data_IF_756494236351
#
_entry.id   IF_756494236351
#
_cell.length_a   1.000
_cell.length_b   1.000
_cell.length_c   1.000
_cell.angle_alpha   90.00
_cell.angle_beta   90.00
_cell.angle_gamma   90.00
#
_symmetry.space_group_name_H-M   'P 1'
#
loop_
_entity.id
_entity.type
_entity.pdbx_description
1 polymer ?
#
# COMPACT_ATOMS: atom_id res chain seq x y z
N UNK A 1 64.00 -22.40 18.30
CA UNK A 1 62.94 -21.87 18.27
C UNK A 1 63.12 -21.35 17.48
N UNK A 2 62.27 -20.73 16.30
CA UNK A 2 60.73 -20.83 16.88
C UNK A 2 59.57 -21.53 15.59
N UNK A 3 58.56 -22.10 16.14
CA UNK A 3 57.35 -22.21 15.22
C UNK A 3 55.95 -22.89 16.03
N UNK A 4 55.89 -22.63 17.35
CA UNK A 4 54.75 -23.52 17.55
C UNK A 4 53.38 -22.30 17.65
N UNK A 5 53.48 -21.19 17.92
CA UNK A 5 52.86 -20.36 17.97
C UNK A 5 51.58 -19.49 17.09
N UNK A 6 51.22 -20.20 15.63
CA UNK A 6 51.56 -20.02 14.65
C UNK A 6 49.77 -20.73 14.96
N UNK A 7 49.66 -22.58 15.32
CA UNK A 7 48.51 -23.90 15.11
C UNK A 7 47.49 -23.11 15.58
N UNK A 8 47.64 -22.37 17.10
CA UNK A 8 46.29 -21.81 17.79
C UNK A 8 45.76 -21.06 17.67
N UNK A 9 46.27 -20.02 17.19
CA UNK A 9 45.15 -19.10 16.03
C UNK A 9 44.64 -19.11 15.09
N UNK A 10 45.36 -19.76 14.19
CA UNK A 10 44.80 -20.71 12.88
C UNK A 10 43.76 -21.37 12.78
N UNK A 11 43.69 -22.56 13.42
CA UNK A 11 41.83 -23.24 14.40
C UNK A 11 40.71 -21.91 14.03
N UNK A 12 40.99 -21.31 15.45
CA UNK A 12 40.02 -20.65 15.85
C UNK A 12 39.52 -19.21 14.20
N UNK A 13 40.00 -19.36 13.95
CA UNK A 13 40.32 -17.94 12.47
C UNK A 13 39.17 -19.20 11.34
N UNK A 14 40.07 -20.40 11.57
CA UNK A 14 39.39 -21.09 10.36
C UNK A 14 37.87 -21.20 10.62
N UNK A 15 37.43 -21.96 12.04
CA UNK A 15 35.96 -21.91 12.39
C UNK A 15 35.22 -20.98 12.56
N UNK A 16 36.00 -19.62 12.99
CA UNK A 16 35.04 -18.14 12.38
C UNK A 16 34.93 -18.31 10.65
N UNK A 17 36.02 -18.21 10.37
CA UNK A 17 35.61 -18.19 8.31
C UNK A 17 34.65 -19.03 8.33
N UNK A 18 34.40 -20.70 8.34
CA UNK A 18 33.94 -21.49 8.08
C UNK A 18 31.92 -21.07 8.52
N UNK A 19 31.67 -20.98 9.87
CA UNK A 19 30.73 -20.77 10.59
C UNK A 19 30.34 -19.22 9.32
N UNK A 20 31.14 -18.42 9.45
CA UNK A 20 30.29 -17.23 8.68
C UNK A 20 30.34 -17.45 7.37
N UNK A 21 30.51 -18.14 6.49
CA UNK A 21 30.60 -18.52 5.27
C UNK A 21 29.60 -19.26 5.33
N UNK A 22 29.10 -20.23 6.29
CA UNK A 22 28.12 -20.83 6.40
C UNK A 22 27.05 -20.24 7.16
N UNK A 23 26.84 -19.20 7.71
CA UNK A 23 26.14 -18.29 7.86
C UNK A 23 25.56 -17.49 6.73
N UNK A 24 26.99 -16.70 6.02
CA UNK A 24 26.43 -15.82 4.53
C UNK A 24 25.68 -16.71 3.70
N UNK A 25 26.02 -18.30 3.29
CA UNK A 25 25.66 -18.90 2.30
C UNK A 25 24.35 -19.48 2.59
N UNK A 26 23.77 -19.32 3.79
CA UNK A 26 22.28 -19.76 4.17
C UNK A 26 21.21 -18.58 4.59
N UNK A 27 22.62 -16.96 4.53
CA UNK A 27 21.49 -15.97 4.64
C UNK A 27 21.75 -15.21 3.18
N UNK A 28 21.99 -16.02 2.20
CA UNK A 28 22.13 -15.77 0.93
C UNK A 28 20.95 -16.27 -0.06
N UNK A 29 20.04 -15.59 -0.13
CA UNK A 29 19.05 -15.35 -1.14
C UNK A 29 19.27 -15.57 -2.61
N UNK A 30 18.94 -16.79 -2.91
CA UNK A 30 18.80 -17.37 -4.38
C UNK A 30 17.31 -16.74 -4.78
N UNK A 31 17.62 -16.36 -5.91
CA UNK A 31 16.09 -15.74 -6.37
C UNK A 31 16.13 -16.72 -7.24
N UNK A 32 15.08 -17.13 -8.15
CA UNK A 32 14.44 -17.40 -9.44
C UNK A 32 13.26 -16.86 -9.97
N UNK A 33 13.36 -16.86 -11.27
CA UNK A 33 12.06 -16.02 -12.44
C UNK A 33 11.02 -17.02 -11.71
N UNK A 34 9.99 -16.24 -11.45
CA UNK A 34 8.72 -16.96 -10.99
C UNK A 34 7.70 -16.37 -11.94
N UNK A 35 7.95 -15.04 -12.55
CA UNK A 35 7.03 -14.51 -13.21
C UNK A 35 6.94 -12.72 -13.80
N UNK A 36 6.41 -12.28 -14.35
CA UNK A 36 7.10 -10.97 -14.76
C UNK A 36 6.20 -10.04 -13.86
N UNK A 37 6.12 -8.48 -13.72
CA UNK A 37 5.14 -7.58 -12.97
C UNK A 37 4.57 -7.04 -14.89
N UNK A 38 2.92 -7.46 -14.85
CA UNK A 38 2.20 -7.02 -16.31
C UNK A 38 1.69 -5.68 -16.02
N UNK A 39 1.36 -5.36 -14.61
CA UNK A 39 0.67 -4.20 -14.47
C UNK A 39 0.82 -3.94 -13.16
N UNK A 40 1.35 -2.24 -12.59
CA UNK A 40 0.80 -1.85 -11.05
C UNK A 40 -0.16 -0.54 -11.43
N UNK A 41 -0.81 -0.54 -10.03
CA UNK A 41 -1.96 0.16 -9.68
C UNK A 41 -1.52 1.05 -9.05
N UNK A 42 -2.03 2.38 -9.37
CA UNK A 42 -2.09 3.27 -7.68
C UNK A 42 -3.17 3.48 -7.42
N UNK A 43 -3.12 3.91 -6.04
CA UNK A 43 -4.97 4.22 -5.74
C UNK A 43 -4.86 5.20 -4.50
N UNK A 44 -4.68 6.69 -5.26
CA UNK A 44 -4.39 7.91 -4.35
C UNK A 44 -5.46 7.85 -2.72
N UNK A 45 -6.47 7.84 -3.09
CA UNK A 45 -7.91 8.14 -1.94
C UNK A 45 -8.32 6.56 -1.97
N UNK A 46 -8.29 6.60 -0.64
CA UNK A 46 -9.58 5.05 -0.01
C UNK A 46 -10.43 4.82 -0.51
N UNK A 47 -10.90 3.78 -0.43
CA UNK A 47 -12.00 3.68 -1.35
C UNK A 47 -12.65 3.90 -2.83
N UNK A 48 -11.91 5.32 -3.45
CA UNK A 48 -11.72 5.29 -4.68
C UNK A 48 -11.31 4.55 -5.92
N UNK A 49 -11.67 4.86 -6.88
CA UNK A 49 -11.02 3.90 -8.04
C UNK A 49 -9.48 4.26 -8.15
N UNK A 50 -8.54 3.15 -8.49
CA UNK A 50 -7.44 3.32 -9.11
C UNK A 50 -6.87 3.67 -10.24
N UNK A 51 -5.80 4.00 -10.63
CA UNK A 51 -5.65 3.76 -12.18
C UNK A 51 -3.68 2.72 -12.51
N UNK A 52 -3.96 2.93 -13.38
CA UNK A 52 -2.39 1.81 -13.96
C UNK A 52 -1.35 2.77 -13.59
N UNK A 53 -0.37 2.59 -13.69
CA UNK A 53 1.14 3.35 -13.69
C UNK A 53 1.88 2.35 -14.08
N UNK A 54 2.91 2.77 -15.11
CA UNK A 54 3.80 2.30 -15.30
C UNK A 54 5.25 1.89 -14.74
N UNK A 55 5.26 2.83 -13.87
CA UNK A 55 6.20 2.88 -12.96
C UNK A 55 6.03 3.90 -11.36
N UNK A 56 6.86 3.42 -10.33
CA UNK A 56 6.28 3.85 -9.34
C UNK A 56 7.27 3.76 -7.97
N UNK A 57 7.49 4.41 -7.03
CA UNK A 57 9.20 4.31 -6.30
C UNK A 57 8.03 3.46 -4.83
N UNK A 58 8.98 2.13 -4.84
CA UNK A 58 8.64 1.52 -3.80
C UNK A 58 9.17 2.26 -2.42
N UNK A 59 8.28 2.37 -1.42
CA UNK A 59 8.25 3.06 -0.31
C UNK A 59 7.76 1.87 0.98
N UNK A 60 8.75 2.30 2.22
CA UNK A 60 8.08 1.43 3.76
C UNK A 60 6.59 1.49 3.39
N UNK A 61 5.88 2.39 3.13
CA UNK A 61 4.51 3.06 3.02
C UNK A 61 3.38 2.43 1.98
N UNK A 62 4.29 1.71 0.76
CA UNK A 62 4.20 1.09 -0.35
C UNK A 62 4.01 1.75 -1.80
N UNK A 63 3.58 1.72 -2.54
CA UNK A 63 4.07 2.57 -3.74
C UNK A 63 3.88 4.28 -3.48
N UNK A 64 4.75 5.03 -4.07
CA UNK A 64 4.79 6.61 -4.41
C UNK A 64 4.99 6.98 -6.05
N UNK A 65 3.84 7.58 -6.49
CA UNK A 65 3.51 8.15 -7.50
C UNK A 65 3.75 9.56 -7.62
N UNK A 66 4.83 10.69 -8.54
CA UNK A 66 4.42 12.05 -8.08
C UNK A 66 4.34 12.49 -7.41
N UNK A 67 5.57 11.68 -6.50
CA UNK A 67 5.18 12.42 -4.88
C UNK A 67 4.29 11.92 -3.82
N UNK A 68 3.26 11.36 -4.23
CA UNK A 68 2.16 10.60 -3.53
C UNK A 68 2.35 9.54 -3.01
N UNK A 69 2.36 9.31 -1.59
CA UNK A 69 1.83 8.23 -1.39
C UNK A 69 0.71 7.46 -2.21
N UNK A 70 0.62 6.44 -1.85
CA UNK A 70 -0.48 5.08 -1.82
C UNK A 70 -1.45 5.10 -0.97
N UNK A 71 -2.69 5.39 -0.98
CA UNK A 71 -3.87 5.10 -0.30
C UNK A 71 -3.37 6.11 1.03
N UNK A 72 -3.08 7.60 0.73
CA UNK A 72 -2.56 8.82 1.69
C UNK A 72 -3.70 9.41 1.79
N UNK A 73 -4.95 9.79 0.83
CA UNK A 73 -6.38 10.22 1.28
C UNK A 73 -7.57 9.08 1.58
N UNK A 74 -8.59 9.73 2.74
CA UNK A 74 -9.39 9.03 2.72
C UNK A 74 -10.69 10.01 3.06
N UNK A 75 -11.77 9.40 3.52
CA UNK A 75 -12.91 10.41 3.21
C UNK A 75 -13.27 9.77 5.10
N UNK A 76 -13.84 10.74 5.69
CA UNK A 76 -14.46 10.95 6.65
C UNK A 76 -15.59 11.35 7.28
N UNK A 77 -16.36 10.38 8.42
CA UNK A 77 -17.91 11.58 8.99
C UNK A 77 -17.53 12.16 9.75
N UNK A 78 -18.75 12.67 10.53
CA UNK A 78 -19.49 13.37 11.31
C UNK A 78 -18.31 13.32 12.83
N UNK A 79 -18.23 11.51 12.98
CA UNK A 79 -17.77 11.23 13.88
C UNK A 79 -16.04 11.02 13.81
N UNK A 80 -15.60 11.32 12.77
CA UNK A 80 -13.68 11.22 12.44
C UNK A 80 -13.57 10.00 12.38
N UNK A 81 -14.69 8.89 11.72
CA UNK A 81 -14.58 7.65 11.13
C UNK A 81 -14.83 7.37 9.39
N UNK A 82 -13.51 6.41 9.28
CA UNK A 82 -13.70 6.20 7.65
C UNK A 82 -15.00 5.99 6.98
N UNK A 83 -15.08 6.62 6.11
CA UNK A 83 -15.99 6.65 5.17
C UNK A 83 -15.74 5.66 3.95
N UNK A 84 -16.11 4.09 3.99
CA UNK A 84 -15.61 2.97 3.13
C UNK A 84 -16.95 3.33 1.73
N UNK A 85 -16.14 2.65 1.14
CA UNK A 85 -16.73 1.92 -0.34
C UNK A 85 -17.99 1.23 0.22
N UNK A 86 -17.88 0.43 1.19
CA UNK A 86 -19.22 -0.46 1.65
C UNK A 86 -20.55 0.72 1.93
N UNK A 87 -20.02 1.34 2.60
CA UNK A 87 -21.12 2.68 2.80
C UNK A 87 -21.74 3.55 2.07
N UNK A 88 -20.60 3.94 1.17
CA UNK A 88 -20.78 4.53 -0.31
C UNK A 88 -20.44 4.20 -1.16
N UNK A 89 -21.36 3.27 -1.97
CA UNK A 89 -20.62 2.16 -3.37
C UNK A 89 -20.36 3.42 -4.85
N UNK A 90 -20.67 4.61 -4.33
CA UNK A 90 -20.65 5.57 -5.64
C UNK A 90 -19.17 5.91 -5.76
N UNK A 91 -18.86 5.74 -4.66
CA UNK A 91 -17.56 6.61 -4.35
C UNK A 91 -16.23 5.09 -5.54
N UNK A 92 -16.74 4.19 -5.75
CA UNK A 92 -16.24 3.58 -7.04
C UNK A 92 -16.37 4.13 -8.26
N UNK A 93 -17.30 4.57 -8.56
CA UNK A 93 -17.01 5.76 -9.99
C UNK A 93 -15.93 6.90 -10.27
N UNK A 94 -15.90 7.10 -8.85
CA UNK A 94 -14.87 8.87 -8.69
C UNK A 94 -13.55 7.58 -9.45
N UNK A 95 -12.86 9.19 -10.46
CA UNK A 95 -11.29 8.31 -10.75
C UNK A 95 -10.72 9.60 -10.46
N UNK A 96 -9.63 8.90 -9.52
CA UNK A 96 -8.62 10.33 -9.56
C UNK A 96 -7.53 10.15 -10.29
N UNK A 97 -6.74 11.47 -10.47
CA UNK A 97 -5.32 11.12 -11.49
C UNK A 97 -4.45 12.65 -10.67
N UNK A 98 -3.24 12.63 -11.24
CA UNK A 98 -2.83 13.29 -10.58
C UNK A 98 -1.79 14.10 -11.77
N UNK A 99 -2.31 15.41 -11.94
CA UNK A 99 -1.47 16.01 -13.00
C UNK A 99 -0.91 17.38 -12.35
N UNK A 100 0.05 17.43 -12.21
CA UNK A 100 1.24 19.02 -11.94
C UNK A 100 0.66 19.21 -10.46
N UNK A 101 1.33 18.17 -9.70
CA UNK A 101 1.12 17.95 -8.10
C UNK A 101 -0.13 18.57 -7.73
N UNK A 102 -1.21 18.11 -8.34
CA UNK A 102 -2.36 18.27 -7.91
C UNK A 102 -3.25 16.73 -8.30
N UNK A 103 -4.31 16.37 -7.16
CA UNK A 103 -5.11 15.41 -7.23
C UNK A 103 -6.42 15.92 -7.97
N UNK A 104 -6.86 15.36 -9.32
CA UNK A 104 -7.90 15.88 -10.30
C UNK A 104 -8.83 14.79 -9.72
N UNK A 105 -9.89 14.71 -8.99
CA UNK A 105 -11.11 13.21 -8.70
C UNK A 105 -12.07 13.83 -10.20
N UNK A 106 -12.76 13.15 -10.62
CA UNK A 106 -13.56 13.04 -12.03
C UNK A 106 -14.48 12.37 -11.76
N UNK A 107 -15.86 12.35 -11.98
CA UNK A 107 -17.04 11.44 -11.59
C UNK A 107 -17.95 11.82 -12.43
N UNK A 108 -18.99 10.56 -12.70
CA UNK A 108 -20.19 11.01 -13.36
C UNK A 108 -21.43 12.03 -12.46
N UNK A 109 -21.85 12.85 -13.32
CA UNK A 109 -22.93 14.54 -13.06
C UNK A 109 -21.99 14.79 -12.23
N UNK A 110 -21.12 15.17 -11.99
CA UNK A 110 -19.60 16.46 -11.15
C UNK A 110 -19.29 16.51 -12.32
N UNK A 111 -18.83 18.32 -11.57
CA UNK A 111 -17.49 18.94 -12.19
C UNK A 111 -15.73 18.90 -11.54
N UNK A 112 -15.09 18.40 -11.91
CA UNK A 112 -13.75 17.81 -11.35
C UNK A 112 -13.44 18.80 -10.49
N UNK A 113 -13.34 17.62 -8.98
CA UNK A 113 -12.62 18.33 -8.09
C UNK A 113 -11.39 18.27 -8.39
N UNK A 114 -10.26 19.53 -7.62
CA UNK A 114 -8.77 19.81 -7.88
C UNK A 114 -8.84 19.56 -6.16
N UNK A 115 -7.77 19.25 -5.54
CA UNK A 115 -7.01 18.89 -4.37
C UNK A 115 -5.63 19.33 -4.83
N UNK A 116 -4.74 20.26 -4.01
CA UNK A 116 -3.46 20.59 -3.76
C UNK A 116 -2.87 19.43 -3.11
N UNK A 117 -1.79 18.72 -3.74
CA UNK A 117 -0.75 18.03 -3.12
C UNK A 117 0.41 18.35 -2.63
N UNK A 118 0.13 18.77 -1.38
CA UNK A 118 1.19 19.64 -0.68
C UNK A 118 2.59 18.00 -0.08
N UNK A 119 3.29 18.59 -0.13
CA UNK A 119 4.72 18.21 0.37
C UNK A 119 5.03 17.43 1.95
N UNK A 120 3.90 18.73 3.09
CA UNK A 120 4.08 18.44 4.24
C UNK A 120 2.98 19.52 4.53
N UNK A 121 2.76 18.75 5.74
CA UNK A 121 2.15 19.73 6.59
C UNK A 121 2.59 20.91 7.01
N UNK A 122 1.20 22.04 6.87
CA UNK A 122 1.39 23.50 7.18
C UNK A 122 1.40 23.82 8.72
N UNK A 123 1.80 24.79 8.92
CA UNK A 123 1.87 25.73 10.44
C UNK A 123 0.15 26.22 10.39
N UNK A 124 -0.94 25.78 11.27
CA UNK A 124 -1.82 25.91 11.80
C UNK A 124 -3.11 24.85 10.79
N UNK A 125 -2.63 23.77 10.09
CA UNK A 125 -3.21 22.72 9.45
C UNK A 125 -4.10 22.03 10.43
N UNK A 126 -5.28 21.83 10.34
CA UNK A 126 -6.52 20.97 11.25
C UNK A 126 -6.05 19.54 11.37
N UNK A 127 -5.19 18.81 12.25
CA UNK A 127 -5.43 18.08 12.61
C UNK A 127 -6.38 17.32 13.39
N UNK A 128 -6.77 16.10 12.48
CA UNK A 128 -7.97 15.28 12.94
C UNK A 128 -7.63 13.82 13.65
N UNK A 129 -7.97 13.25 14.94
CA UNK A 129 -7.60 12.08 15.14
C UNK A 129 -8.97 11.12 15.07
N UNK A 130 -9.11 10.05 13.71
CA UNK A 130 -9.95 9.82 13.30
C UNK A 130 -9.50 7.94 13.51
N UNK A 131 -10.57 7.04 13.29
CA UNK A 131 -10.81 5.42 13.33
C UNK A 131 -10.73 5.08 12.08
N UNK A 132 -10.13 4.18 11.67
CA UNK A 132 -9.64 3.53 10.57
C UNK A 132 -10.10 1.95 10.86
N UNK A 133 -10.53 1.36 11.02
CA UNK A 133 -11.25 0.38 10.98
C UNK A 133 -11.03 0.29 12.84
N UNK A 134 -10.16 -0.65 13.46
CA UNK A 134 -9.78 -0.81 14.88
C UNK A 134 -8.79 0.16 15.24
N UNK A 135 -7.95 1.33 14.46
CA UNK A 135 -7.17 1.83 14.50
C UNK A 135 -7.37 3.19 14.90
N UNK A 136 -6.38 3.97 15.63
CA UNK A 136 -6.22 5.32 15.51
C UNK A 136 -5.70 6.35 14.69
N UNK A 137 -5.35 7.03 13.89
CA UNK A 137 -4.74 7.81 13.06
C UNK A 137 -4.96 9.16 12.53
N UNK A 138 -3.82 9.91 12.68
CA UNK A 138 -3.53 11.48 12.61
C UNK A 138 -3.90 11.59 11.24
N UNK A 139 -5.02 12.81 10.54
CA UNK A 139 -4.61 13.23 9.49
C UNK A 139 -5.24 14.88 9.73
N UNK A 140 -4.58 15.06 8.26
CA UNK A 140 -4.84 16.74 8.25
C UNK A 140 -6.06 17.08 6.93
N UNK A 141 -6.96 17.76 7.37
CA UNK A 141 -8.19 18.52 6.38
C UNK A 141 -7.84 18.68 5.21
N UNK A 142 -8.50 18.51 4.59
CA UNK A 142 -8.29 18.94 3.34
C UNK A 142 -9.20 20.49 2.97
N UNK A 143 -10.02 20.76 3.82
CA UNK A 143 -10.60 22.21 3.93
C UNK A 143 -11.92 21.86 3.11
N UNK A 144 -13.03 23.24 3.61
CA UNK A 144 -14.12 23.22 3.46
C UNK A 144 -14.87 22.93 2.32
N UNK A 145 -14.10 23.45 0.93
CA UNK A 145 -14.16 23.64 -0.64
C UNK A 145 -14.16 22.20 -1.29
N UNK A 146 -13.15 21.47 -0.60
CA UNK A 146 -13.11 19.78 -0.83
C UNK A 146 -13.86 19.15 0.07
N UNK A 147 -14.91 19.47 1.18
CA UNK A 147 -15.99 18.97 1.94
C UNK A 147 -16.83 18.72 1.48
N UNK A 148 -17.37 20.11 1.08
CA UNK A 148 -18.59 20.24 0.41
C UNK A 148 -18.62 20.14 -1.01
N UNK A 149 -17.37 19.51 -1.71
CA UNK A 149 -18.19 18.97 -3.32
C UNK A 149 -18.28 17.59 -3.12
N UNK A 150 -17.65 16.66 -1.77
CA UNK A 150 -17.95 14.98 -1.44
C UNK A 150 -19.31 15.29 -0.94
N UNK A 151 -19.87 16.26 0.01
CA UNK A 151 -21.02 16.15 0.56
C UNK A 151 -22.22 16.18 -0.65
N UNK A 152 -22.16 17.24 -2.02
CA UNK A 152 -23.22 17.52 -2.68
C UNK A 152 -22.52 16.05 -3.58
N UNK A 153 -21.77 15.36 -3.99
CA UNK A 153 -21.84 14.06 -4.49
C UNK A 153 -22.10 13.03 -3.88
N UNK A 154 -22.02 12.83 -3.06
CA UNK A 154 -22.37 11.59 -2.07
C UNK A 154 -24.12 11.94 -0.93
N UNK A 155 -24.57 13.06 -1.60
CA UNK A 155 -25.64 13.74 -1.07
C UNK A 155 -25.21 13.45 0.61
N UNK A 156 -24.42 13.44 1.24
CA UNK A 156 -24.44 13.43 2.98
C UNK A 156 -23.75 14.38 3.73
N UNK A 157 -24.17 15.18 4.62
CA UNK A 157 -23.47 16.07 5.08
C UNK A 157 -22.34 15.64 5.93
N UNK A 158 -21.50 16.78 6.29
CA UNK A 158 -20.40 16.17 7.57
C UNK A 158 -19.56 15.29 7.02
N UNK A 159 -19.10 14.79 5.44
CA UNK A 159 -18.11 14.46 4.93
C UNK A 159 -17.07 15.56 4.65
N UNK A 160 -16.08 14.31 4.88
CA UNK A 160 -14.42 15.51 4.87
C UNK A 160 -13.78 14.55 4.09
N UNK A 161 -12.51 14.86 2.74
CA UNK A 161 -11.73 14.65 3.09
C UNK A 161 -10.72 15.01 3.56
N UNK A 162 -9.72 13.73 4.52
CA UNK A 162 -8.23 14.17 4.90
C UNK A 162 -7.40 13.25 4.56
N UNK A 163 -5.58 13.58 4.77
CA UNK A 163 -4.91 13.07 4.22
C UNK A 163 -3.81 12.79 5.47
N UNK A 164 -3.31 11.44 5.00
CA UNK A 164 -1.87 10.89 6.28
C UNK A 164 -0.69 11.41 5.96
N UNK A 165 0.24 11.46 6.57
CA UNK A 165 1.90 12.34 6.53
C UNK A 165 2.65 11.48 7.24
N UNK A 166 3.94 11.03 6.56
CA UNK A 166 4.73 10.28 7.18
C UNK A 166 5.07 10.40 8.72
N UNK A 167 5.45 11.78 8.51
CA UNK A 167 5.61 12.55 9.48
C UNK A 167 4.95 12.26 10.94
N UNK A 168 3.71 11.65 10.79
CA UNK A 168 2.66 11.52 12.26
C UNK A 168 2.99 10.19 12.65
N UNK A 169 2.07 10.14 13.40
CA UNK A 169 2.40 8.32 14.62
C UNK A 169 2.24 7.38 13.45
N UNK A 170 2.63 6.28 13.55
CA UNK A 170 2.29 5.12 13.02
C UNK A 170 1.35 4.47 13.35
N UNK A 171 -0.03 4.27 12.45
CA UNK A 171 -0.70 3.24 12.95
C UNK A 171 -0.31 1.98 13.19
N UNK A 172 -1.22 1.17 14.34
CA UNK A 172 -1.00 -0.05 14.83
C UNK A 172 -1.62 -1.01 14.49
N UNK A 173 -2.09 -1.43 12.80
CA UNK A 173 -2.62 -2.24 12.83
C UNK A 173 -2.62 -3.26 12.58
N UNK A 174 -1.60 -4.16 13.40
CA UNK A 174 -1.35 -5.51 13.48
C UNK A 174 -2.02 -5.71 14.88
N UNK A 175 -2.89 -6.08 15.03
CA UNK A 175 -4.11 -6.53 16.47
C UNK A 175 -3.63 -7.86 16.52
N UNK A 176 -3.92 -8.58 17.76
CA UNK A 176 -3.57 -9.95 17.80
C UNK A 176 -4.21 -10.79 17.53
N UNK A 177 -4.74 -10.87 15.82
CA UNK A 177 -5.42 -11.95 14.99
C UNK A 177 -3.96 -12.66 14.71
N UNK A 178 -4.49 -13.88 14.78
CA UNK A 178 -3.27 -15.43 14.52
C UNK A 178 -2.52 -14.92 13.01
N UNK A 179 -3.34 -14.86 12.12
CA UNK A 179 -3.26 -13.96 10.82
C UNK A 179 -2.15 -13.21 10.61
N UNK A 180 -1.92 -12.12 11.52
CA UNK A 180 -1.12 -10.71 11.50
C UNK A 180 0.05 -11.24 12.32
N UNK A 181 0.38 -12.59 12.84
CA UNK A 181 1.39 -12.12 13.93
C UNK A 181 2.99 -12.50 13.19
N UNK A 182 3.02 -12.85 11.94
CA UNK A 182 4.00 -13.10 10.87
C UNK A 182 4.33 -11.63 10.21
N UNK A 183 3.16 -10.23 10.41
CA UNK A 183 3.41 -8.99 9.73
C UNK A 183 4.30 -8.49 10.97
N UNK A 184 5.52 -8.20 10.35
CA UNK A 184 6.32 -7.00 10.93
C UNK A 184 5.41 -5.91 11.18
N UNK A 185 5.57 -5.96 12.49
CA UNK A 185 4.72 -4.68 13.52
C UNK A 185 5.28 -3.37 13.16
N UNK A 186 6.60 -3.44 12.52
CA UNK A 186 7.50 -2.56 12.76
C UNK A 186 7.41 -1.62 10.93
N UNK A 187 6.55 -2.59 10.22
CA UNK A 187 6.15 -1.84 8.88
C UNK A 187 5.34 -0.90 8.88
N UNK A 188 5.47 0.06 8.65
CA UNK A 188 4.84 1.15 8.55
C UNK A 188 3.43 0.66 7.36
N UNK A 189 2.19 1.72 7.24
CA UNK A 189 1.04 1.72 6.22
C UNK A 189 0.58 2.75 6.46
N UNK A 190 0.18 3.45 5.00
CA UNK A 190 -0.65 5.09 5.54
C UNK A 190 -2.75 4.62 5.76
N UNK A 191 -3.22 4.93 4.91
CA UNK A 191 -4.76 4.57 5.12
C UNK A 191 -4.62 3.18 4.45
N UNK A 192 -4.15 2.57 4.04
CA UNK A 192 -4.24 0.69 3.51
C UNK A 192 -5.51 -0.20 4.47
N UNK A 193 -5.68 -0.86 3.90
CA UNK A 193 -6.40 -1.47 4.91
C UNK A 193 -5.56 -2.66 5.91
N UNK A 194 -4.41 -3.35 5.68
CA UNK A 194 -3.76 -4.34 6.00
C UNK A 194 -2.08 -4.03 5.79
N UNK A 195 -1.71 -3.89 4.72
CA UNK A 195 -0.17 -4.14 3.78
C UNK A 195 -0.15 -2.90 2.92
N UNK A 196 1.32 -2.62 2.87
CA UNK A 196 1.72 -1.63 2.00
C UNK A 196 1.63 -1.88 0.48
N UNK A 197 1.68 -2.98 0.47
CA UNK A 197 1.82 -3.91 -1.50
C UNK A 197 0.93 -5.20 -0.81
N UNK A 198 0.39 -5.10 -2.02
CA UNK A 198 -0.81 -6.49 -2.54
C UNK A 198 -0.42 -7.11 -4.11
N UNK A 199 0.05 -8.00 -3.87
CA UNK A 199 0.09 -8.55 -4.56
C UNK A 199 -0.62 -9.67 -5.48
N UNK A 200 -1.21 -9.85 -6.74
CA UNK A 200 -2.18 -10.79 -7.47
C UNK A 200 -1.41 -11.20 -8.80
N UNK A 201 -1.57 -12.41 -8.71
CA UNK A 201 -1.50 -12.81 -10.38
C UNK A 201 -2.79 -13.16 -11.11
N UNK A 202 -2.68 -12.46 -12.44
CA UNK A 202 -3.41 -12.70 -13.61
C UNK A 202 -4.15 -13.85 -13.63
N UNK A 203 -3.63 -15.23 -13.18
CA UNK A 203 -3.81 -16.29 -13.01
C UNK A 203 -5.01 -16.67 -12.24
N UNK A 204 -4.64 -16.42 -11.31
CA UNK A 204 -5.54 -15.96 -10.06
C UNK A 204 -6.92 -15.36 -10.42
N UNK A 205 -6.82 -14.54 -10.80
CA UNK A 205 -8.04 -13.83 -11.31
C UNK A 205 -8.66 -14.73 -12.34
N UNK A 206 -8.13 -15.33 -13.24
CA UNK A 206 -8.63 -16.17 -14.46
C UNK A 206 -9.19 -17.30 -14.04
N UNK A 207 -7.98 -17.99 -12.86
CA UNK A 207 -8.91 -19.27 -12.84
C UNK A 207 -10.30 -19.20 -11.88
N UNK A 208 -10.53 -17.92 -11.05
CA UNK A 208 -11.60 -17.48 -10.34
C UNK A 208 -12.72 -17.26 -11.26
N UNK A 209 -12.11 -16.39 -12.24
CA UNK A 209 -12.93 -16.28 -13.62
C UNK A 209 -13.66 -17.57 -13.82
N UNK A 210 -13.16 -18.30 -14.06
CA UNK A 210 -13.77 -20.20 -14.68
C UNK A 210 -14.84 -20.64 -13.69
N UNK A 211 -15.01 -20.10 -12.53
CA UNK A 211 -15.60 -20.78 -11.46
C UNK A 211 -16.75 -19.91 -11.55
N UNK A 212 -17.00 -18.33 -11.41
CA UNK A 212 -17.96 -17.79 -11.28
C UNK A 212 -19.09 -17.31 -12.03
N UNK A 213 -19.00 -18.28 -12.99
CA UNK A 213 -19.85 -17.78 -14.24
C UNK A 213 -20.06 -16.94 -15.23
N UNK A 214 -20.61 -16.08 -15.34
CA UNK A 214 -21.14 -15.41 -16.69
C UNK A 214 -21.02 -14.02 -15.82
N UNK A 215 -20.94 -14.08 -14.69
CA UNK A 215 -20.22 -12.38 -14.07
C UNK A 215 -19.08 -12.08 -14.00
N UNK A 216 -18.10 -12.10 -14.77
CA UNK A 216 -16.30 -11.99 -14.58
C UNK A 216 -16.41 -10.82 -13.88
N UNK A 217 -15.22 -10.94 -12.86
CA UNK A 217 -14.51 -9.80 -12.35
C UNK A 217 -13.78 -9.09 -13.26
N UNK A 218 -13.05 -8.42 -12.54
CA UNK A 218 -11.98 -7.65 -13.17
C UNK A 218 -10.54 -7.66 -12.42
N UNK A 219 -9.05 -7.31 -12.12
CA UNK A 219 -8.30 -7.04 -11.26
C UNK A 219 -8.81 -5.71 -10.29
N UNK A 220 -9.90 -4.94 -10.85
CA UNK A 220 -10.35 -3.68 -10.44
C UNK A 220 -11.38 -4.44 -8.86
N UNK A 221 -11.47 -5.20 -9.05
CA UNK A 221 -12.33 -5.82 -8.15
C UNK A 221 -11.86 -6.13 -6.64
N UNK A 222 -10.21 -6.18 -6.77
CA UNK A 222 -9.01 -7.40 -5.67
C UNK A 222 -8.26 -5.91 -5.46
N UNK A 223 -8.25 -5.10 -6.53
CA UNK A 223 -7.21 -3.53 -5.69
C UNK A 223 -5.83 -3.91 -5.47
N UNK A 224 -5.11 -4.75 -6.51
CA UNK A 224 -3.86 -5.07 -6.45
C UNK A 224 -3.10 -3.70 -6.58
N UNK A 225 -1.82 -3.52 -5.85
CA UNK A 225 -1.01 -2.61 -6.19
C UNK A 225 0.13 -3.00 -7.25
N UNK A 226 0.18 -4.20 -7.40
CA UNK A 226 0.93 -5.47 -8.27
C UNK A 226 0.40 -6.33 -8.86
N UNK A 227 0.20 -6.17 -10.41
CA UNK A 227 -0.31 -7.52 -10.91
C UNK A 227 1.00 -8.23 -11.81
N UNK A 228 0.98 -10.05 -10.99
CA UNK A 228 1.98 -10.45 -11.85
C UNK A 228 1.54 -11.32 -12.92
N UNK A 229 2.04 -12.03 -14.13
CA UNK A 229 1.85 -12.92 -14.93
C UNK A 229 3.06 -13.60 -15.41
N UNK A 230 2.96 -14.54 -16.23
CA UNK A 230 3.54 -15.75 -16.29
C UNK A 230 3.95 -16.92 -15.48
N UNK A 231 3.19 -17.26 -14.10
CA UNK A 231 3.18 -17.89 -13.01
C UNK A 231 1.48 -18.81 -12.93
N UNK A 232 1.60 -19.67 -12.29
CA UNK A 232 -0.07 -20.63 -12.03
C UNK A 232 -0.68 -19.75 -10.88
N UNK A 233 -1.73 -20.17 -10.97
CA UNK A 233 -2.81 -19.52 -10.09
C UNK A 233 -2.69 -20.30 -8.72
N UNK A 234 -2.66 -19.17 -8.10
CA UNK A 234 -2.25 -18.50 -6.81
C UNK A 234 -0.76 -18.78 -6.73
N UNK A 235 0.05 -18.98 -7.36
CA UNK A 235 2.01 -19.24 -7.24
C UNK A 235 2.17 -18.53 -6.36
N UNK A 236 1.93 -16.91 -6.05
CA UNK A 236 2.26 -15.89 -5.46
C UNK A 236 1.51 -16.07 -4.12
N UNK A 237 1.26 -16.84 -3.27
CA UNK A 237 0.63 -17.55 -1.87
C UNK A 237 1.72 -17.59 -1.64
N UNK A 238 2.89 -18.68 -1.85
CA UNK A 238 4.31 -19.46 -1.47
C UNK A 238 5.19 -18.48 -2.03
N UNK A 239 4.95 -17.01 -2.15
CA UNK A 239 6.32 -16.47 -2.47
C UNK A 239 6.96 -15.51 -0.97
N UNK A 240 7.62 -15.73 -0.68
CA UNK A 240 8.16 -15.15 0.67
C UNK A 240 8.96 -13.90 0.56
N UNK A 241 9.51 -14.29 -0.79
CA UNK A 241 10.47 -13.02 -0.57
C UNK A 241 10.59 -12.72 -2.30
N UNK A 242 10.14 -11.53 -2.96
CA UNK A 242 10.04 -11.39 -4.35
C UNK A 242 11.09 -9.77 -3.85
N UNK A 243 11.35 -10.17 -5.74
CA UNK A 243 12.77 -8.88 -6.20
C UNK A 243 12.51 -8.81 -7.08
N UNK A 244 12.02 -6.76 -7.31
CA UNK A 244 11.77 -6.77 -8.65
C UNK A 244 11.94 -5.56 -9.21
N UNK A 245 12.10 -4.51 -10.29
CA UNK A 245 13.24 -3.69 -10.97
C UNK A 245 14.51 -3.47 -10.33
N UNK A 246 14.92 -2.19 -10.16
CA UNK A 246 16.30 -2.02 -9.85
C UNK A 246 16.69 -1.59 -8.48
#
# INVERSE_FOLDING_TARGET
MPQLWNSWIILPVLAVAVIGTLVWKKKRRVYEKVGYVSKMFFFPVKSIKGYEVTEGKCTKFGLEVNGLLERSFMLIDENNVLLSQRQAPKLALLAPQIIDSKLIISGPDVDPLTVDIESSPKPGDKIIECQLHSDVVHVIDCGDKVAKWFQQYLKRPNIRLVRFFPEYPKRNYVQNHPFYLNLRRKNPISLQDLSAFHVMSQASIDDLNLRIGEKKISVWNFRPSVLVDGCAPYAEDTWEHMRTGK
#
